data_IF_271675323297
#
_entry.id   IF_271675323297
#
_cell.length_a   1.000
_cell.length_b   1.000
_cell.length_c   1.000
_cell.angle_alpha   90.00
_cell.angle_beta   90.00
_cell.angle_gamma   90.00
#
_symmetry.space_group_name_H-M   'P 1'
#
loop_
_entity.id
_entity.type
_entity.pdbx_description
1 polymer ?
#
# COMPACT_ATOMS: atom_id res chain seq x y z
N UNK A 1 -11.60 -2.29 -12.25
CA UNK A 1 -12.03 -1.47 -11.20
C UNK A 1 -10.70 0.01 -12.47
N UNK A 2 -11.01 0.87 -11.98
CA UNK A 2 -10.67 1.99 -13.28
C UNK A 2 -9.79 3.03 -12.60
N UNK A 3 -8.90 2.84 -12.18
CA UNK A 3 -7.74 3.14 -11.19
C UNK A 3 -8.06 4.34 -10.49
N UNK A 4 -7.22 4.68 -9.38
CA UNK A 4 -6.79 5.74 -8.27
C UNK A 4 -7.33 6.75 -8.98
N UNK A 5 -8.06 7.99 -8.26
CA UNK A 5 -8.21 9.48 -8.68
C UNK A 5 -7.03 9.96 -8.44
N UNK A 6 -6.66 11.20 -8.74
CA UNK A 6 -5.08 11.98 -8.18
C UNK A 6 -6.03 12.22 -7.16
N UNK A 7 -7.16 12.74 -6.85
CA UNK A 7 -7.08 13.37 -5.74
C UNK A 7 -8.09 12.52 -4.56
N UNK A 8 -7.73 11.35 -4.18
CA UNK A 8 -8.26 10.43 -3.49
C UNK A 8 -7.40 11.06 -2.12
N UNK A 9 -8.30 11.06 -0.76
CA UNK A 9 -7.95 11.10 0.24
C UNK A 9 -7.32 9.86 1.24
N UNK A 10 -6.01 9.93 0.85
CA UNK A 10 -5.32 9.04 1.78
C UNK A 10 -5.06 9.06 3.32
N UNK A 11 -5.17 9.97 3.91
CA UNK A 11 -4.84 10.98 4.79
C UNK A 11 -5.22 9.69 6.31
N UNK A 12 -5.84 9.05 5.91
CA UNK A 12 -6.84 7.82 7.08
C UNK A 12 -5.43 6.79 7.40
N UNK A 13 -4.55 6.64 6.06
CA UNK A 13 -2.98 5.46 6.36
C UNK A 13 -1.94 6.64 7.44
N UNK A 14 -2.21 7.91 7.98
CA UNK A 14 -0.64 8.51 8.28
C UNK A 14 -0.88 8.54 9.81
N UNK A 15 -0.32 8.02 9.85
CA UNK A 15 0.16 7.52 11.53
C UNK A 15 0.21 6.53 12.05
N UNK A 16 -0.36 5.52 10.76
CA UNK A 16 -0.55 4.20 10.75
C UNK A 16 0.84 3.45 11.24
N UNK A 17 1.03 2.28 11.99
CA UNK A 17 2.20 1.72 12.58
C UNK A 17 1.80 0.33 11.31
N UNK A 18 2.97 0.02 10.99
CA UNK A 18 2.71 -1.26 9.78
C UNK A 18 2.98 -2.70 11.37
N UNK A 19 1.81 -3.58 11.57
CA UNK A 19 2.42 -4.78 12.41
C UNK A 19 2.41 -5.67 11.80
N UNK A 20 1.99 -5.94 10.64
CA UNK A 20 2.29 -7.37 9.77
C UNK A 20 2.14 -7.57 8.51
N UNK A 21 2.99 -8.41 7.89
CA UNK A 21 3.31 -8.76 6.40
C UNK A 21 2.71 -9.82 5.97
N UNK A 22 1.58 -10.33 5.12
CA UNK A 22 1.06 -11.62 5.06
C UNK A 22 1.40 -11.80 3.70
N UNK A 23 2.20 -12.83 3.57
CA UNK A 23 2.38 -13.66 1.96
C UNK A 23 1.26 -14.54 1.45
N UNK A 24 0.30 -14.63 0.67
CA UNK A 24 -0.25 -15.35 0.07
C UNK A 24 0.86 -15.37 -1.52
N UNK A 25 -0.43 -16.52 -1.99
CA UNK A 25 0.50 -17.59 -3.25
C UNK A 25 0.25 -15.97 -4.65
N UNK A 26 -0.56 -15.38 -4.14
CA UNK A 26 -0.53 -14.24 -5.66
C UNK A 26 -0.66 -12.75 -4.98
N UNK A 27 -0.64 -12.43 -3.46
CA UNK A 27 -1.07 -11.06 -2.96
C UNK A 27 0.03 -11.00 -1.57
N UNK A 28 0.01 -9.73 -1.39
CA UNK A 28 0.64 -9.48 -0.05
C UNK A 28 -0.26 -8.20 0.86
N UNK A 29 -0.39 -8.54 1.88
CA UNK A 29 -1.16 -7.96 2.20
C UNK A 29 -0.52 -7.40 3.69
N UNK A 30 -0.59 -6.07 3.57
CA UNK A 30 0.00 -4.90 4.84
C UNK A 30 -1.15 -4.71 6.14
N UNK A 31 -1.03 -5.63 6.90
CA UNK A 31 -2.04 -5.01 8.00
C UNK A 31 -1.52 -3.73 9.12
N UNK A 32 -1.67 -2.94 9.26
CA UNK A 32 -1.55 -1.54 9.95
C UNK A 32 -2.49 -1.64 11.13
N UNK A 33 -2.14 -1.17 12.44
CA UNK A 33 -3.34 -0.41 13.70
C UNK A 33 -4.29 0.17 13.02
N UNK A 34 -5.29 -0.02 13.81
CA UNK A 34 -6.43 0.52 13.32
C UNK A 34 -7.78 0.16 12.28
N UNK A 35 -7.29 -1.10 12.24
CA UNK A 35 -8.29 -2.34 10.90
C UNK A 35 -7.70 -1.61 9.89
N UNK A 36 -6.43 -0.98 9.49
CA UNK A 36 -6.04 -0.70 8.39
C UNK A 36 -5.47 -1.89 7.70
N UNK A 37 -6.12 -2.09 6.23
CA UNK A 37 -5.33 -2.86 5.47
C UNK A 37 -4.88 -2.42 4.43
N UNK A 38 -3.97 -3.29 3.55
CA UNK A 38 -3.91 -2.85 2.37
C UNK A 38 -3.39 -4.49 1.43
N UNK A 39 -3.83 -4.89 0.31
CA UNK A 39 -3.97 -5.96 -0.22
C UNK A 39 -3.32 -5.55 -1.45
N UNK A 40 -2.51 -6.48 -2.05
CA UNK A 40 -1.54 -6.02 -3.19
C UNK A 40 -1.49 -7.51 -4.02
N UNK A 41 -1.83 -7.24 -5.42
CA UNK A 41 -1.59 -7.95 -6.12
C UNK A 41 -0.84 -7.49 -7.69
N UNK A 42 -0.85 -6.48 -7.48
CA UNK A 42 0.16 -6.14 -8.88
C UNK A 42 1.86 -5.60 -8.22
N UNK A 43 2.83 -4.89 -9.38
CA UNK A 43 4.00 -4.50 -8.54
C UNK A 43 4.05 -3.68 -7.73
N UNK A 44 5.19 -3.67 -6.88
CA UNK A 44 5.29 -2.49 -5.99
C UNK A 44 6.68 -2.72 -5.44
N UNK A 45 7.52 -1.45 -5.55
CA UNK A 45 8.71 -0.83 -5.50
C UNK A 45 9.03 -0.34 -4.20
N UNK A 46 10.11 -0.34 -3.04
CA UNK A 46 10.44 0.29 -2.25
C UNK A 46 11.54 0.77 -2.22
N UNK A 47 11.70 2.13 -2.10
CA UNK A 47 12.69 3.03 -2.46
C UNK A 47 12.89 3.26 -4.10
N UNK A 48 12.36 2.91 -4.56
CA UNK A 48 12.19 2.88 -6.86
C UNK A 48 12.72 1.45 -7.10
N UNK A 49 13.52 0.82 -6.16
CA UNK A 49 13.67 -1.02 -6.31
C UNK A 49 12.50 -1.84 -6.56
N UNK A 50 12.37 -2.67 -7.18
CA UNK A 50 11.71 -3.93 -6.84
C UNK A 50 11.82 -4.61 -5.61
N UNK A 51 10.76 -5.03 -5.09
CA UNK A 51 10.78 -4.96 -3.39
C UNK A 51 10.75 -6.77 -3.30
N UNK A 52 11.79 -7.49 -2.58
CA UNK A 52 11.51 -8.42 -2.41
C UNK A 52 11.01 -8.64 -0.89
N UNK A 53 10.42 -9.88 -0.40
CA UNK A 53 10.11 -10.36 0.89
C UNK A 53 10.71 -9.77 2.07
N UNK A 54 12.08 -10.04 2.06
CA UNK A 54 12.63 -9.05 3.14
C UNK A 54 12.35 -7.50 3.40
N UNK A 55 12.61 -6.83 2.48
CA UNK A 55 12.53 -5.59 2.28
C UNK A 55 11.08 -5.35 2.78
N UNK A 56 10.30 -5.73 2.49
CA UNK A 56 8.78 -5.73 3.06
C UNK A 56 9.02 -6.35 4.60
N UNK A 57 9.49 -7.23 4.58
CA UNK A 57 9.15 -7.17 6.52
C UNK A 57 9.94 -6.55 6.97
N UNK A 58 10.90 -5.80 6.87
CA UNK A 58 11.93 -4.42 7.24
C UNK A 58 10.66 -3.28 7.48
N UNK A 59 9.76 -3.47 6.35
CA UNK A 59 8.81 -2.33 6.84
C UNK A 59 8.36 -2.51 8.41
N UNK A 60 7.99 -3.41 8.53
CA UNK A 60 6.98 -4.14 10.07
C UNK A 60 7.77 -3.06 11.32
N UNK A 61 6.55 -2.17 12.00
CA UNK A 61 6.63 -1.21 12.87
C UNK A 61 7.42 -0.13 12.33
N UNK A 62 7.30 0.21 11.12
CA UNK A 62 7.45 1.38 10.49
C UNK A 62 6.33 2.29 10.48
N UNK A 63 5.98 3.41 10.48
CA UNK A 63 5.23 4.15 10.95
C UNK A 63 4.72 5.24 9.31
N UNK A 64 3.59 5.47 9.22
CA UNK A 64 3.30 5.72 7.86
C UNK A 64 3.24 7.60 8.33
N UNK A 65 4.49 8.36 7.25
CA UNK A 65 4.45 9.54 7.55
C UNK A 65 3.07 10.29 6.64
N UNK A 66 3.28 9.90 5.07
CA UNK A 66 2.09 10.35 4.73
C UNK A 66 1.92 9.54 3.53
N UNK A 67 0.69 9.37 2.65
CA UNK A 67 0.29 8.57 1.55
C UNK A 67 -0.54 9.43 0.88
N UNK A 68 -0.35 9.16 -0.76
CA UNK A 68 -0.84 9.94 -1.38
C UNK A 68 -1.08 8.89 -2.81
N UNK A 69 -1.86 9.55 -3.64
CA UNK A 69 -2.14 9.01 -4.92
C UNK A 69 -1.03 9.56 -5.79
N UNK A 70 -0.26 8.67 -6.79
CA UNK A 70 0.95 9.52 -7.25
C UNK A 70 0.83 9.26 -9.15
N UNK A 71 -0.18 8.91 -9.48
CA UNK A 71 -0.13 8.97 -10.98
C UNK A 71 -0.89 7.49 -11.50
N UNK A 72 -1.30 7.69 -12.51
CA UNK A 72 -1.49 6.65 -13.27
C UNK A 72 -2.49 5.46 -12.53
N UNK A 73 -3.03 5.42 -11.53
CA UNK A 73 -3.70 4.68 -10.71
C UNK A 73 -2.75 4.08 -9.58
N UNK A 74 -1.58 4.70 -9.32
CA UNK A 74 -0.80 3.98 -8.33
C UNK A 74 -1.11 4.91 -6.78
N UNK A 75 0.14 4.27 -5.65
CA UNK A 75 -0.09 5.07 -4.49
C UNK A 75 1.18 5.01 -3.49
N UNK A 76 1.32 5.70 -3.26
CA UNK A 76 3.15 6.34 -2.61
C UNK A 76 2.66 6.24 -1.07
N UNK A 77 3.12 5.30 -0.51
CA UNK A 77 3.10 5.80 0.97
C UNK A 77 4.70 5.65 1.75
N UNK A 78 5.05 7.04 2.00
CA UNK A 78 6.01 7.48 3.22
C UNK A 78 5.66 7.19 4.30
N UNK A 79 7.22 6.35 5.01
CA UNK A 79 7.40 6.33 6.43
C UNK A 79 8.09 7.00 6.76
N UNK A 80 8.27 7.17 8.09
CA UNK A 80 8.75 8.08 8.77
C UNK A 80 10.23 8.23 8.94
N UNK A 81 10.89 6.74 8.73
CA UNK A 81 11.82 6.23 8.49
C UNK A 81 12.37 6.85 7.15
N UNK A 82 11.94 7.55 6.40
CA UNK A 82 12.35 7.56 5.03
C UNK A 82 11.96 6.88 4.26
N UNK A 83 11.91 5.69 4.04
CA UNK A 83 11.40 5.05 3.09
C UNK A 83 10.45 5.13 2.67
N UNK A 84 10.22 4.88 1.23
CA UNK A 84 8.85 4.84 0.49
C UNK A 84 7.94 3.70 -0.23
N UNK A 85 7.41 3.31 0.04
CA UNK A 85 6.43 2.14 -0.48
C UNK A 85 5.85 2.58 -1.77
N UNK A 86 5.59 2.16 -3.06
CA UNK A 86 4.91 2.52 -4.04
C UNK A 86 4.47 1.65 -4.80
N UNK A 87 2.44 1.22 -5.00
CA UNK A 87 2.22 0.33 -5.68
C UNK A 87 1.79 0.67 -6.92
N UNK A 88 1.67 0.11 -8.06
CA UNK A 88 1.43 0.24 -8.96
C UNK A 88 0.08 -0.68 -9.40
N UNK A 89 -0.86 0.38 -10.18
CA UNK A 89 -2.00 -0.10 -10.66
C UNK A 89 -1.37 -1.15 -12.08
N UNK A 90 -1.24 -1.99 -12.32
CA UNK A 90 -0.41 -2.45 -13.04
C UNK A 90 -1.19 -3.88 -13.60
N UNK A 91 -2.16 -4.13 -13.02
CA UNK A 91 -3.04 -5.53 -13.11
C UNK A 91 -4.56 -4.96 -14.19
N UNK A 92 -4.75 -5.74 -15.37
CA UNK A 92 -5.86 -5.70 -16.29
C UNK A 92 -6.98 -6.40 -15.73
N UNK A 93 -6.85 -7.66 -15.58
CA UNK A 93 -8.26 -8.59 -15.39
C UNK A 93 -8.38 -8.87 -13.92
N UNK A 94 -7.82 -8.68 -13.10
CA UNK A 94 -7.83 -8.27 -11.55
C UNK A 94 -7.54 -6.81 -10.82
N UNK A 95 -8.00 -6.78 -9.41
CA UNK A 95 -7.71 -6.02 -8.84
C UNK A 95 -6.35 -5.29 -8.64
N UNK A 96 -5.94 -4.81 -8.63
CA UNK A 96 -4.47 -4.05 -8.28
C UNK A 96 -4.22 -3.71 -6.60
N UNK A 97 -4.63 -3.17 -6.09
CA UNK A 97 -4.20 -3.46 -5.23
C UNK A 97 -6.03 -2.99 -3.94
N UNK A 98 -6.17 -3.37 -2.81
CA UNK A 98 -7.53 -3.06 -2.52
C UNK A 98 -6.64 -2.40 -0.83
N UNK A 99 -7.51 -1.42 -0.62
CA UNK A 99 -7.45 -0.68 0.49
C UNK A 99 -8.38 -0.87 1.67
N UNK A 100 -8.69 -1.04 2.55
CA UNK A 100 -9.57 -1.49 3.63
C UNK A 100 -9.37 -0.59 5.14
N UNK A 101 -10.26 0.20 5.34
CA UNK A 101 -10.36 0.65 6.43
C UNK A 101 -11.51 0.72 7.30
N UNK A 102 -12.27 1.16 9.07
CA UNK A 102 -13.67 1.38 8.83
C UNK A 102 -14.50 2.10 8.12
N UNK A 103 -15.42 1.37 8.02
CA UNK A 103 -15.85 2.70 6.17
C UNK A 103 -15.30 2.72 5.25
N UNK A 104 -14.15 2.44 5.22
CA UNK A 104 -13.49 2.84 3.68
C UNK A 104 -12.98 1.43 3.20
N UNK A 105 -13.37 1.35 1.51
CA UNK A 105 -13.13 -0.04 1.14
C UNK A 105 -12.85 0.64 -0.84
N UNK A 106 -11.66 1.01 -0.74
CA UNK A 106 -10.76 1.58 -1.83
C UNK A 106 -10.47 -0.33 -2.99
N UNK A 107 -10.84 -0.09 -3.69
CA UNK A 107 -10.53 -0.99 -4.94
C UNK A 107 -10.28 -0.80 -6.27
N UNK A 108 -8.86 -0.88 -6.12
CA UNK A 108 -8.32 -0.39 -7.60
C UNK A 108 -7.71 -1.59 -8.49
#
# INVERSE_FOLDING_TARGET
>A
MYGLPNDTDLSFLRGRELLQVCFGRWQVILHFDGEVSVSIESLYEIDTQPADPLKMLDLIEARVLEASAAGHGAIKIRFADGRTLQIFDSEREFESYTISAPGINIIV
#
